data_IF_082470787611
#
_entry.id   IF_082470787611
#
_cell.length_a   1.000
_cell.length_b   1.000
_cell.length_c   1.000
_cell.angle_alpha   90.00
_cell.angle_beta   90.00
_cell.angle_gamma   90.00
#
_symmetry.space_group_name_H-M   'P 1'
#
loop_
_entity.id
_entity.type
_entity.pdbx_description
1 polymer ?
#
# COMPACT_ATOMS: atom_id res chain seq x y z
N UNK A 1 9.08 23.10 13.35
CA UNK A 1 10.53 22.70 14.69
C UNK A 1 9.36 21.90 15.84
N UNK A 2 9.70 20.57 16.29
CA UNK A 2 8.68 19.39 16.89
C UNK A 2 8.49 20.17 18.56
N UNK A 3 9.34 21.17 18.89
CA UNK A 3 8.51 21.53 19.99
C UNK A 3 7.43 22.73 20.09
N UNK A 4 7.76 22.98 19.00
CA UNK A 4 6.21 24.07 19.09
C UNK A 4 5.28 23.47 18.53
N UNK A 5 4.86 22.01 18.52
CA UNK A 5 3.27 21.68 17.74
C UNK A 5 2.57 21.73 19.13
N UNK A 6 2.40 21.87 20.27
CA UNK A 6 1.84 22.37 21.51
C UNK A 6 1.19 23.72 20.78
N UNK A 7 2.23 24.61 20.75
CA UNK A 7 1.70 26.13 20.51
C UNK A 7 0.56 26.51 19.59
N UNK A 8 1.08 25.26 18.39
CA UNK A 8 0.59 25.26 16.87
C UNK A 8 -1.06 24.73 17.22
N UNK A 9 -1.12 23.82 17.87
CA UNK A 9 -2.12 23.02 18.23
C UNK A 9 -3.32 24.11 19.19
N UNK A 10 -2.61 24.93 20.28
CA UNK A 10 -3.44 25.90 20.91
C UNK A 10 -3.91 27.20 20.06
N UNK A 11 -2.95 27.46 18.79
CA UNK A 11 -3.40 28.35 18.25
C UNK A 11 -4.62 28.15 16.89
N UNK A 12 -4.51 27.27 16.62
CA UNK A 12 -5.36 26.63 16.11
C UNK A 12 -6.72 25.89 16.21
N UNK A 13 -6.63 25.69 17.57
CA UNK A 13 -7.97 24.97 18.03
C UNK A 13 -8.71 24.39 17.55
N UNK A 14 -8.46 23.04 17.23
CA UNK A 14 -9.08 22.34 15.76
C UNK A 14 -10.21 21.64 16.76
N UNK A 15 -11.21 21.05 16.29
CA UNK A 15 -11.85 20.28 16.97
C UNK A 15 -11.51 18.90 16.72
N UNK A 16 -10.98 18.40 16.22
CA UNK A 16 -10.13 16.83 16.09
C UNK A 16 -8.71 16.99 16.03
N UNK A 17 -7.98 16.09 16.15
CA UNK A 17 -6.77 15.81 16.10
C UNK A 17 -5.63 14.36 16.01
N UNK A 18 -5.74 14.44 14.78
CA UNK A 18 -5.43 12.85 14.48
C UNK A 18 -3.37 12.78 13.97
N UNK A 19 -3.16 12.47 14.71
CA UNK A 19 -1.27 11.97 14.46
C UNK A 19 -1.20 10.69 13.02
N UNK A 20 -0.72 10.87 12.38
CA UNK A 20 -0.84 10.09 11.31
C UNK A 20 0.51 9.06 11.28
N UNK A 21 1.21 9.37 12.09
CA UNK A 21 2.82 9.00 12.14
C UNK A 21 3.59 8.62 13.29
N UNK A 22 4.02 7.80 14.15
CA UNK A 22 4.53 7.86 14.91
C UNK A 22 6.37 8.40 14.99
N UNK A 23 6.42 9.21 14.26
CA UNK A 23 7.83 9.86 13.46
C UNK A 23 7.90 11.74 14.64
N UNK A 24 8.82 11.52 14.78
CA UNK A 24 9.54 12.99 15.79
C UNK A 24 8.29 13.86 15.81
N UNK A 25 7.90 13.93 15.18
CA UNK A 25 6.39 15.02 15.10
C UNK A 25 5.50 14.71 15.77
N UNK A 26 5.23 13.10 15.52
CA UNK A 26 3.83 12.45 16.40
C UNK A 26 4.04 12.45 17.91
N UNK A 27 5.41 11.85 17.63
CA UNK A 27 6.28 11.81 19.35
C UNK A 27 5.53 13.16 20.39
N UNK A 28 6.04 14.16 19.68
CA UNK A 28 5.84 15.80 20.44
C UNK A 28 4.00 16.04 20.11
N UNK A 29 3.45 15.79 19.02
CA UNK A 29 2.28 15.99 19.23
C UNK A 29 1.25 14.96 20.49
N UNK A 30 2.14 13.59 20.52
CA UNK A 30 1.11 12.56 21.54
C UNK A 30 1.96 12.99 22.88
N UNK A 31 3.09 13.92 23.65
CA UNK A 31 3.58 14.19 24.40
C UNK A 31 2.56 14.92 24.89
N UNK A 32 2.43 15.80 24.39
CA UNK A 32 1.42 17.32 24.61
C UNK A 32 0.42 17.13 24.74
N UNK A 33 -0.45 16.28 23.83
CA UNK A 33 -1.85 15.65 24.19
C UNK A 33 -2.25 14.73 25.30
N UNK A 34 -1.32 13.94 25.47
CA UNK A 34 -1.56 12.99 26.21
C UNK A 34 -1.19 13.75 27.70
N UNK A 35 -0.69 14.88 28.22
CA UNK A 35 -0.60 15.46 29.30
C UNK A 35 -1.50 15.89 29.99
N UNK A 36 -2.33 16.44 28.45
CA UNK A 36 -3.37 17.56 28.69
C UNK A 36 -4.70 16.81 28.80
N UNK A 37 -4.64 15.30 28.64
CA UNK A 37 -5.79 14.96 28.71
C UNK A 37 -6.82 14.73 27.46
N UNK A 38 -5.96 15.60 25.99
CA UNK A 38 -6.80 15.89 25.05
C UNK A 38 -7.09 14.44 24.32
N UNK A 39 -8.01 14.16 23.38
CA UNK A 39 -8.63 12.78 22.71
C UNK A 39 -7.70 13.46 21.48
N UNK A 40 -7.25 12.29 20.76
CA UNK A 40 -6.74 12.36 19.37
C UNK A 40 -6.81 11.16 18.94
N UNK A 41 -6.65 10.99 17.55
CA UNK A 41 -6.66 9.83 16.84
C UNK A 41 -5.08 9.44 16.55
N UNK A 42 -4.79 8.45 16.73
CA UNK A 42 -3.48 8.18 15.19
C UNK A 42 -3.71 6.43 14.77
N UNK A 43 -2.82 6.88 13.91
CA UNK A 43 -2.23 5.49 12.59
C UNK A 43 -1.73 4.50 12.89
N UNK A 44 -1.96 3.69 12.58
CA UNK A 44 -0.64 2.79 12.37
C UNK A 44 -0.63 2.39 10.22
N UNK A 45 0.27 2.52 10.13
CA UNK A 45 0.31 2.22 8.56
C UNK A 45 1.18 1.27 7.79
N UNK A 46 2.36 1.12 8.70
CA UNK A 46 3.83 0.58 8.56
C UNK A 46 3.92 -0.30 9.24
N UNK A 47 4.59 -1.68 8.99
CA UNK A 47 4.87 -3.01 9.60
C UNK A 47 6.12 -2.15 10.16
N UNK A 48 6.26 -1.44 11.01
CA UNK A 48 7.26 -1.07 11.43
C UNK A 48 8.51 -1.62 12.35
N UNK A 49 7.66 -2.70 13.32
CA UNK A 49 8.34 -3.69 14.23
C UNK A 49 9.14 -4.58 13.34
N UNK A 50 8.26 -5.37 12.22
CA UNK A 50 9.37 -6.37 11.27
C UNK A 50 10.44 -5.68 10.29
N UNK A 51 10.17 -4.30 9.96
CA UNK A 51 11.16 -3.65 8.84
C UNK A 51 12.23 -3.33 9.64
N UNK A 52 11.71 -3.01 11.27
CA UNK A 52 13.34 -2.76 12.46
C UNK A 52 14.16 -3.95 12.76
N UNK A 53 13.45 -4.68 12.20
CA UNK A 53 13.65 -6.15 12.74
C UNK A 53 15.23 -6.32 11.46
N UNK A 54 14.09 -6.52 10.26
CA UNK A 54 15.38 -6.63 8.66
C UNK A 54 16.34 -6.21 8.64
N UNK A 55 15.99 -4.30 8.80
CA UNK A 55 16.61 -3.45 8.55
C UNK A 55 18.29 -3.46 9.51
N UNK A 56 17.71 -3.78 10.77
CA UNK A 56 18.71 -3.30 11.89
C UNK A 56 18.84 -4.14 13.16
N UNK A 57 18.04 -5.36 12.71
CA UNK A 57 18.14 -6.78 13.80
C UNK A 57 17.42 -6.54 14.72
N UNK A 58 16.43 -4.85 15.26
CA UNK A 58 15.91 -5.01 16.58
C UNK A 58 15.20 -6.06 16.93
N UNK A 59 15.09 -6.79 18.20
CA UNK A 59 13.63 -7.92 17.89
C UNK A 59 12.61 -7.33 18.08
N UNK A 60 11.95 -8.01 17.79
CA UNK A 60 9.84 -7.14 17.33
C UNK A 60 9.39 -6.63 18.76
N UNK A 61 9.76 -7.50 20.16
CA UNK A 61 9.13 -7.63 21.17
C UNK A 61 9.75 -5.71 21.70
N UNK A 62 10.57 -5.09 21.26
CA UNK A 62 10.88 -3.77 21.79
C UNK A 62 10.19 -3.25 20.79
N UNK A 63 10.15 -3.02 19.70
CA UNK A 63 9.45 -1.86 18.99
C UNK A 63 8.33 -2.56 18.64
N UNK A 64 7.07 -3.36 19.29
CA UNK A 64 5.90 -3.40 19.75
C UNK A 64 5.60 -3.28 21.29
N UNK A 65 6.61 -3.04 21.75
CA UNK A 65 6.60 -1.80 22.90
C UNK A 65 6.48 -0.67 23.21
N UNK A 66 7.48 -0.17 22.02
CA UNK A 66 7.20 1.11 22.04
C UNK A 66 5.77 1.42 21.02
N UNK A 67 5.26 0.51 20.05
CA UNK A 67 4.15 0.86 19.55
C UNK A 67 3.02 0.92 20.15
N UNK A 68 2.63 -0.31 21.19
CA UNK A 68 1.76 -0.20 21.92
C UNK A 68 1.79 1.46 23.00
N UNK A 69 3.22 1.50 23.25
CA UNK A 69 3.40 3.07 23.91
C UNK A 69 2.86 4.29 23.77
N UNK A 70 3.02 4.09 21.86
CA UNK A 70 2.09 5.18 21.69
C UNK A 70 1.17 5.10 21.19
N UNK A 71 0.46 4.21 20.76
CA UNK A 71 -0.76 4.61 20.79
C UNK A 71 -2.05 4.01 21.90
N UNK A 72 -1.07 3.87 23.36
CA UNK A 72 -1.74 3.51 24.55
C UNK A 72 -2.89 4.72 24.75
N UNK A 73 -3.05 6.38 24.27
CA UNK A 73 -3.42 7.32 25.07
C UNK A 73 -4.57 7.79 24.00
N UNK A 74 -4.43 7.10 22.75
CA UNK A 74 -5.49 7.58 21.65
C UNK A 74 -7.00 6.88 21.60
N UNK A 75 -7.97 7.85 21.10
CA UNK A 75 -9.09 7.53 21.20
C UNK A 75 -9.37 6.43 20.06
N UNK A 76 -8.48 6.60 19.02
CA UNK A 76 -9.17 4.87 18.33
C UNK A 76 -7.75 5.25 17.69
N UNK A 77 -7.37 3.84 17.02
CA UNK A 77 -6.45 3.93 16.16
C UNK A 77 -6.68 3.14 14.93
N UNK A 78 -6.55 4.07 13.46
CA UNK A 78 -6.69 3.90 12.51
C UNK A 78 -5.59 3.17 11.94
N UNK A 79 -5.93 1.84 10.83
CA UNK A 79 -4.82 0.66 10.31
C UNK A 79 -5.43 0.60 8.66
N UNK A 80 -4.47 0.44 8.15
CA UNK A 80 -5.34 0.19 6.57
C UNK A 80 -6.10 -0.81 6.50
N UNK A 81 -5.88 -2.26 6.87
CA UNK A 81 -6.89 -3.24 6.44
C UNK A 81 -7.32 -4.12 7.92
N UNK A 82 -8.27 -4.95 7.47
CA UNK A 82 -8.76 -5.97 8.99
C UNK A 82 -7.97 -6.61 9.09
N UNK A 83 -7.29 -7.18 8.27
CA UNK A 83 -5.75 -8.15 8.37
C UNK A 83 -4.88 -7.04 9.46
N UNK A 84 -4.43 -5.93 9.23
CA UNK A 84 -3.48 -4.83 10.08
C UNK A 84 -4.08 -5.14 11.69
N UNK A 85 -5.92 -4.62 11.49
CA UNK A 85 -6.51 -4.86 12.79
C UNK A 85 -6.31 -6.35 13.45
N UNK A 86 -6.39 -7.00 13.20
CA UNK A 86 -5.97 -8.78 13.79
C UNK A 86 -4.93 -8.67 14.13
N UNK A 87 -4.06 -8.28 13.41
CA UNK A 87 -2.40 -8.32 13.89
C UNK A 87 -2.00 -7.24 15.55
N UNK A 88 -3.01 -6.36 14.97
CA UNK A 88 -2.51 -5.39 15.95
C UNK A 88 -3.33 -6.07 17.24
N UNK A 89 -4.55 -6.94 17.30
CA UNK A 89 -4.87 -7.36 18.38
C UNK A 89 -3.98 -8.29 19.02
N UNK A 90 -3.81 -9.28 18.37
CA UNK A 90 -2.71 -10.21 18.73
C UNK A 90 -1.54 -9.63 19.11
N UNK A 91 -0.86 -8.43 18.75
CA UNK A 91 -0.35 -7.62 19.42
C UNK A 91 -0.18 -6.96 20.73
N UNK A 92 -1.29 -7.64 21.38
CA UNK A 92 -1.78 -6.78 22.72
C UNK A 92 -2.53 -5.43 22.66
N UNK A 93 -3.11 -4.66 21.15
CA UNK A 93 -3.48 -3.72 21.25
C UNK A 93 -4.74 -3.44 21.89
N UNK A 94 -5.08 -3.23 23.39
CA UNK A 94 -6.62 -2.73 23.91
C UNK A 94 -7.60 -1.74 23.47
N UNK A 95 -7.37 -1.28 22.72
CA UNK A 95 -8.08 -0.21 22.13
C UNK A 95 -8.91 -0.15 20.74
N UNK A 96 -9.51 0.93 20.60
CA UNK A 96 -10.45 0.41 19.20
C UNK A 96 -9.74 0.71 18.23
N UNK A 97 -9.35 -0.10 17.19
CA UNK A 97 -8.97 -0.56 16.12
C UNK A 97 -9.67 -0.67 14.58
N UNK A 98 -9.83 0.55 13.91
CA UNK A 98 -10.73 0.35 12.74
C UNK A 98 -9.73 0.50 11.84
N UNK A 99 -10.07 -0.16 10.64
CA UNK A 99 -9.84 -0.51 9.64
C UNK A 99 -10.07 0.64 8.75
N UNK A 100 -9.21 1.73 7.89
CA UNK A 100 -9.16 2.76 7.30
C UNK A 100 -8.83 2.55 6.03
N UNK A 101 -8.96 2.38 4.98
CA UNK A 101 -9.23 2.01 3.43
C UNK A 101 -8.23 2.99 3.12
N UNK A 102 -7.90 2.68 1.83
CA UNK A 102 -7.75 3.99 0.38
C UNK A 102 -7.67 4.07 -0.29
N UNK A 103 -8.29 4.96 -1.18
CA UNK A 103 -8.80 5.73 -2.50
C UNK A 103 -8.12 5.58 -3.43
N UNK A 104 -8.69 5.65 -4.65
CA UNK A 104 -7.56 5.21 -6.21
C UNK A 104 -8.68 7.00 -6.24
N UNK A 105 -7.53 7.66 -7.39
CA UNK A 105 -8.51 9.23 -8.28
C UNK A 105 -8.78 7.84 -9.19
N UNK A 106 -9.76 7.98 -9.61
CA UNK A 106 -10.43 7.88 -10.94
C UNK A 106 -10.47 8.38 -12.20
N UNK A 107 -10.59 9.65 -11.93
CA UNK A 107 -10.04 10.85 -12.97
C UNK A 107 -8.93 10.71 -13.69
N UNK A 108 -8.09 10.26 -13.17
CA UNK A 108 -6.60 10.20 -13.77
C UNK A 108 -6.09 8.28 -13.93
N UNK A 109 -6.63 7.08 -12.71
CA UNK A 109 -6.78 6.06 -12.86
C UNK A 109 -7.87 5.25 -13.53
N UNK A 110 -8.37 5.08 -14.68
CA UNK A 110 -9.06 4.47 -15.64
C UNK A 110 -8.92 3.82 -16.59
N UNK A 111 -9.62 3.31 -17.34
CA UNK A 111 -9.32 2.25 -18.59
C UNK A 111 -9.72 3.24 -20.08
N UNK A 112 -9.91 4.12 -19.93
CA UNK A 112 -10.05 5.15 -21.40
C UNK A 112 -8.02 5.81 -22.20
N UNK A 113 -7.36 4.88 -20.62
CA UNK A 113 -6.03 5.40 -21.11
C UNK A 113 -5.19 4.04 -21.77
N UNK A 114 -6.01 2.94 -22.23
CA UNK A 114 -5.70 1.81 -22.79
C UNK A 114 -5.88 2.12 -24.34
N UNK A 115 -4.83 1.67 -25.06
CA UNK A 115 -4.31 1.85 -26.50
C UNK A 115 -4.32 0.49 -27.06
N UNK A 116 -5.40 0.25 -28.34
CA UNK A 116 -4.85 -1.18 -28.64
C UNK A 116 -3.88 -1.64 -29.70
N UNK A 117 -2.99 -0.04 -29.77
CA UNK A 117 -2.21 0.15 -30.70
C UNK A 117 -1.05 0.18 -30.39
N UNK A 118 -0.47 -0.35 -29.09
CA UNK A 118 0.80 -0.92 -28.25
C UNK A 118 1.41 -2.01 -29.01
N UNK A 119 2.56 -2.06 -29.32
CA UNK A 119 2.94 -3.24 -30.06
C UNK A 119 3.13 -4.17 -28.40
N UNK A 120 3.03 -5.14 -28.29
CA UNK A 120 3.27 -6.46 -27.63
C UNK A 120 2.89 -6.40 -26.42
N UNK A 121 2.36 -7.43 -25.71
CA UNK A 121 2.29 -7.81 -24.36
C UNK A 121 2.76 -7.43 -22.97
N UNK A 122 2.37 -7.08 -22.23
CA UNK A 122 3.58 -7.01 -21.09
C UNK A 122 2.55 -7.33 -19.63
N UNK A 123 3.26 -7.63 -18.67
CA UNK A 123 3.47 -7.85 -17.36
C UNK A 123 4.10 -6.42 -16.62
N UNK A 124 3.04 -6.03 -15.33
CA UNK A 124 3.87 -4.74 -15.25
C UNK A 124 3.49 -4.50 -13.37
N UNK A 125 4.95 -4.01 -13.18
CA UNK A 125 5.36 -4.20 -11.64
C UNK A 125 5.63 -2.56 -11.80
N UNK A 126 5.15 -2.02 -10.00
CA UNK A 126 5.30 -0.44 -10.09
C UNK A 126 5.28 -0.79 -8.37
N UNK A 127 6.72 0.26 -8.41
CA UNK A 127 6.89 0.28 -6.72
C UNK A 127 8.15 0.97 -6.94
N UNK A 128 8.81 1.36 -5.83
CA UNK A 128 10.54 1.54 -5.48
C UNK A 128 11.15 0.43 -5.33
N UNK A 129 11.95 0.80 -6.34
CA UNK A 129 13.15 -0.18 -6.81
C UNK A 129 14.08 -0.67 -5.38
N UNK A 130 13.68 -1.56 -4.90
CA UNK A 130 14.32 -1.43 -3.14
C UNK A 130 13.96 -3.02 -3.24
N UNK A 131 15.40 -4.16 -1.93
CA UNK A 131 15.54 -5.50 -1.58
C UNK A 131 13.90 -5.64 -1.35
N UNK A 132 13.25 -5.07 -0.46
CA UNK A 132 12.40 -5.06 0.39
C UNK A 132 11.17 -5.46 -0.50
N UNK A 133 11.00 -5.12 -1.82
CA UNK A 133 10.02 -5.63 -2.48
C UNK A 133 10.01 -6.75 -3.63
N UNK A 134 11.03 -7.42 -3.10
CA UNK A 134 11.27 -8.63 -3.32
C UNK A 134 11.04 -9.03 -5.35
N UNK A 135 11.38 -7.89 -6.08
CA UNK A 135 11.25 -7.80 -7.27
C UNK A 135 12.31 -8.46 -8.14
N UNK A 136 13.22 -9.52 -7.44
CA UNK A 136 13.94 -10.09 -8.28
C UNK A 136 12.54 -11.66 -9.13
N UNK A 137 11.70 -11.49 -7.92
CA UNK A 137 10.59 -12.52 -8.46
C UNK A 137 10.01 -11.95 -9.62
N UNK A 138 9.34 -10.98 -9.66
CA UNK A 138 9.31 -10.69 -10.89
C UNK A 138 10.00 -10.77 -12.21
N UNK A 139 11.35 -10.16 -11.75
CA UNK A 139 12.47 -10.40 -12.83
C UNK A 139 12.64 -12.01 -13.33
N UNK A 140 12.78 -12.53 -12.63
CA UNK A 140 13.29 -14.24 -13.20
C UNK A 140 11.91 -14.97 -13.94
N UNK A 141 10.71 -14.29 -13.95
CA UNK A 141 9.29 -14.80 -14.19
C UNK A 141 9.84 -15.23 -16.21
N UNK A 142 10.04 -16.56 -16.49
CA UNK A 142 9.69 -17.01 -17.56
C UNK A 142 8.37 -16.84 -18.21
N UNK A 143 7.50 -15.81 -19.23
CA UNK A 143 6.69 -15.48 -19.39
C UNK A 143 7.19 -15.42 -21.13
N UNK A 144 6.73 -16.30 -21.68
CA UNK A 144 6.90 -16.25 -23.18
C UNK A 144 5.74 -15.34 -23.77
N UNK A 145 6.10 -14.43 -24.69
CA UNK A 145 5.33 -13.51 -25.65
C UNK A 145 4.83 -12.42 -24.65
N UNK A 146 5.17 -12.04 -23.71
CA UNK A 146 5.44 -11.08 -22.47
C UNK A 146 6.42 -10.50 -22.34
N UNK A 147 6.34 -8.98 -23.11
CA UNK A 147 7.17 -8.23 -22.34
C UNK A 147 7.40 -7.92 -20.44
N UNK A 148 8.46 -7.99 -19.22
CA UNK A 148 8.40 -7.23 -18.11
C UNK A 148 8.69 -5.97 -18.18
N UNK A 149 7.84 -5.01 -17.86
CA UNK A 149 8.05 -3.79 -17.38
C UNK A 149 8.03 -3.07 -15.89
N UNK A 150 9.44 -2.57 -15.34
CA UNK A 150 9.23 -2.14 -13.71
C UNK A 150 9.05 -0.95 -14.00
N UNK A 151 7.80 -0.11 -13.55
CA UNK A 151 8.01 1.59 -13.45
C UNK A 151 8.70 1.76 -12.00
N UNK A 152 9.31 2.65 -12.07
CA UNK A 152 9.93 3.09 -10.23
C UNK A 152 10.95 3.65 -10.47
N UNK A 153 11.49 4.15 -9.02
CA UNK A 153 12.86 4.28 -9.24
C UNK A 153 13.93 3.93 -7.67
N UNK A 154 14.65 3.74 -7.04
CA UNK A 154 15.04 3.48 -6.26
C UNK A 154 16.47 2.91 -5.94
N UNK A 155 17.03 2.77 -4.60
CA UNK A 155 18.58 1.77 -4.76
C UNK A 155 18.96 1.36 -5.60
N UNK A 156 18.22 0.40 -5.57
CA UNK A 156 18.31 -1.05 -6.48
C UNK A 156 18.45 -0.60 -8.19
N UNK A 157 18.09 0.35 -8.76
CA UNK A 157 17.43 0.39 -10.28
C UNK A 157 19.02 0.15 -10.89
N UNK A 158 19.93 1.00 -10.39
CA UNK A 158 21.12 0.30 -11.95
C UNK A 158 21.64 -0.81 -11.82
N UNK A 159 21.57 -1.58 -10.33
CA UNK A 159 21.99 -2.83 -10.21
C UNK A 159 20.95 -3.94 -10.77
N UNK A 160 20.12 -3.51 -10.79
CA UNK A 160 18.96 -4.60 -11.52
C UNK A 160 18.67 -4.46 -12.77
N UNK A 161 18.68 -2.98 -13.69
CA UNK A 161 19.25 -2.69 -14.97
C UNK A 161 20.33 -3.59 -15.72
N UNK A 162 21.41 -3.48 -14.78
CA UNK A 162 22.36 -4.45 -14.92
C UNK A 162 22.50 -6.20 -15.10
N UNK A 163 21.69 -6.52 -14.02
CA UNK A 163 21.02 -8.12 -14.08
C UNK A 163 20.19 -8.57 -14.61
N UNK A 164 19.18 -7.79 -14.96
CA UNK A 164 17.92 -8.13 -15.74
C UNK A 164 17.68 -7.29 -17.34
N UNK A 165 18.75 -7.46 -18.24
CA UNK A 165 18.55 -6.28 -19.29
C UNK A 165 17.46 -6.97 -20.38
N UNK A 166 17.11 -7.87 -20.18
CA UNK A 166 15.84 -8.22 -20.69
C UNK A 166 14.46 -7.63 -20.24
N UNK A 167 14.45 -6.92 -18.85
CA UNK A 167 13.31 -6.06 -17.94
C UNK A 167 13.63 -4.42 -18.54
N UNK A 168 11.86 -4.31 -18.87
CA UNK A 168 12.07 -2.40 -19.54
C UNK A 168 11.57 -1.85 -17.91
N UNK A 169 12.93 -0.96 -17.52
CA UNK A 169 12.63 -0.02 -16.91
C UNK A 169 12.74 1.33 -17.13
N UNK A 170 11.50 2.21 -16.82
CA UNK A 170 10.72 3.44 -17.02
C UNK A 170 11.14 4.46 -16.53
N UNK A 171 11.56 4.47 -15.25
CA UNK A 171 11.86 5.19 -14.28
C UNK A 171 10.56 5.18 -13.67
N UNK A 172 10.61 6.39 -12.83
CA UNK A 172 10.02 6.96 -11.77
C UNK A 172 8.52 7.77 -13.06
N UNK A 173 7.51 7.07 -12.57
CA UNK A 173 5.99 7.89 -13.25
C UNK A 173 5.04 8.42 -12.23
N UNK A 174 3.97 8.85 -12.37
CA UNK A 174 2.79 9.66 -12.06
C UNK A 174 2.02 9.82 -12.85
N UNK A 175 0.73 10.12 -12.11
CA UNK A 175 -0.54 10.63 -12.73
C UNK A 175 -0.64 10.26 -14.16
N UNK A 176 -1.36 10.92 -15.01
CA UNK A 176 -1.74 9.99 -16.31
C UNK A 176 -1.00 9.20 -17.29
N UNK A 177 0.22 9.67 -16.74
CA UNK A 177 1.90 8.52 -17.41
C UNK A 177 1.42 7.56 -16.38
N UNK A 178 1.69 7.32 -15.59
CA UNK A 178 1.46 5.99 -14.73
C UNK A 178 0.14 4.98 -15.19
N UNK A 179 -1.11 6.08 -14.89
CA UNK A 179 -2.17 5.58 -15.49
C UNK A 179 -2.12 4.47 -16.86
N UNK A 180 -1.33 5.22 -18.18
CA UNK A 180 -1.43 4.72 -19.23
C UNK A 180 -0.09 3.40 -18.75
N UNK A 181 0.76 3.25 -18.10
CA UNK A 181 1.25 1.83 -18.03
C UNK A 181 0.09 0.96 -17.48
N UNK A 182 -0.19 1.44 -16.34
CA UNK A 182 -1.75 0.45 -15.72
C UNK A 182 -2.36 -0.26 -17.02
N UNK A 183 -3.14 0.75 -17.66
CA UNK A 183 -4.67 0.13 -18.45
C UNK A 183 -3.84 -0.49 -19.75
N UNK A 184 -2.84 -0.46 -19.96
CA UNK A 184 -1.89 -1.62 -21.24
C UNK A 184 -1.39 -2.86 -20.93
N UNK A 185 -1.50 -2.81 -19.48
CA UNK A 185 -0.60 -4.41 -19.12
C UNK A 185 -1.88 -5.02 -18.91
N UNK A 186 -1.23 -6.70 -19.30
CA UNK A 186 -2.31 -7.46 -19.18
C UNK A 186 -2.72 -8.03 -17.83
N UNK A 187 -1.31 -8.11 -17.03
CA UNK A 187 -1.30 -8.24 -15.74
C UNK A 187 -0.48 -7.10 -14.90
N UNK A 188 -0.93 -6.59 -14.17
CA UNK A 188 -0.35 -6.43 -13.12
C UNK A 188 0.38 -7.21 -12.23
N UNK A 189 1.65 -7.37 -11.30
CA UNK A 189 2.31 -8.31 -10.86
C UNK A 189 3.06 -7.71 -9.43
N UNK A 190 2.83 -8.04 -8.52
CA UNK A 190 2.70 -7.49 -7.10
C UNK A 190 3.64 -8.48 -6.22
N UNK A 191 4.94 -8.40 -6.47
CA UNK A 191 5.99 -9.55 -6.13
C UNK A 191 6.02 -9.16 -4.51
N UNK A 192 5.83 -8.03 -3.64
CA UNK A 192 5.99 -7.78 -2.30
C UNK A 192 5.36 -8.77 -1.43
N UNK A 193 6.36 -9.18 -0.45
CA UNK A 193 5.70 -10.39 0.63
C UNK A 193 5.37 -9.31 1.73
N UNK A 194 5.73 -7.88 1.97
CA UNK A 194 5.51 -7.11 3.09
C UNK A 194 4.69 -5.93 2.72
N UNK A 195 3.29 -5.93 2.87
CA UNK A 195 3.03 -4.78 2.59
C UNK A 195 1.77 -4.51 3.45
N UNK A 196 0.95 -3.40 3.81
CA UNK A 196 0.10 -2.97 4.62
C UNK A 196 -1.10 -2.76 4.03
N UNK A 197 -1.34 -2.91 2.95
CA UNK A 197 -2.33 -2.47 1.83
C UNK A 197 -2.12 -2.32 0.17
N UNK A 198 -1.55 -1.88 -0.67
CA UNK A 198 -0.34 -1.50 -1.80
C UNK A 198 -1.64 -1.13 -2.54
N UNK A 199 -1.30 0.73 -2.59
CA UNK A 199 -2.24 1.60 -3.55
C UNK A 199 -2.09 0.75 -4.57
N UNK A 200 -0.98 0.95 -5.24
CA UNK A 200 -0.58 0.06 -6.88
C UNK A 200 -1.55 -0.58 -6.96
N UNK A 201 -2.07 -1.52 -5.90
CA UNK A 201 -3.15 -2.85 -6.66
C UNK A 201 -4.64 -1.83 -6.84
N UNK A 202 -5.00 -0.74 -6.23
CA UNK A 202 -6.13 -0.47 -6.34
C UNK A 202 -6.39 0.45 -7.64
N UNK A 203 -4.57 1.08 -7.63
CA UNK A 203 -4.94 1.59 -8.90
C UNK A 203 -4.82 1.08 -10.29
N UNK A 204 -3.95 -0.42 -10.40
CA UNK A 204 -4.09 -1.62 -11.26
C UNK A 204 -5.39 -1.37 -11.87
N UNK A 205 -6.23 -2.22 -10.79
CA UNK A 205 -7.75 -2.51 -10.88
C UNK A 205 -8.62 -1.35 -11.50
N UNK A 206 -8.34 -0.16 -10.97
CA UNK A 206 -9.36 1.03 -11.47
C UNK A 206 -8.73 1.44 -13.10
N UNK A 207 -7.69 1.00 -13.27
CA UNK A 207 -7.47 0.42 -15.01
C UNK A 207 -7.69 -0.63 -15.42
N UNK A 208 -8.71 -1.40 -15.13
CA UNK A 208 -9.34 -2.58 -15.11
C UNK A 208 -8.16 -3.98 -15.43
N UNK A 209 -7.50 -3.51 -15.06
CA UNK A 209 -5.42 -4.49 -14.97
C UNK A 209 -6.23 -5.20 -13.70
N UNK A 210 -6.02 -6.91 -14.31
CA UNK A 210 -5.97 -7.37 -12.98
C UNK A 210 -4.60 -7.73 -12.41
N UNK A 211 -4.52 -8.43 -11.04
CA UNK A 211 -3.82 -8.20 -10.08
C UNK A 211 -3.16 -10.00 -9.43
N UNK A 212 -1.60 -10.07 -9.89
CA UNK A 212 -1.38 -11.28 -9.60
C UNK A 212 -0.10 -11.12 -8.72
N UNK A 213 -0.58 -11.81 -7.56
CA UNK A 213 -0.11 -11.30 -5.93
C UNK A 213 0.36 -12.73 -5.06
N UNK A 214 1.59 -12.46 -3.85
CA UNK A 214 1.43 -13.45 -3.43
C UNK A 214 0.34 -13.72 -2.12
N UNK A 215 0.10 -14.42 -1.27
CA UNK A 215 -1.10 -14.64 -0.22
C UNK A 215 -0.35 -14.04 0.71
N UNK A 216 -0.27 -12.76 0.83
CA UNK A 216 -0.01 -11.82 2.11
C UNK A 216 -0.87 -10.66 2.34
N UNK A 217 -0.49 -10.19 3.41
CA UNK A 217 -1.11 -9.19 3.80
C UNK A 217 -1.00 -7.64 2.75
N UNK A 218 -1.88 -7.08 2.66
CA UNK A 218 -2.27 -6.48 2.04
C UNK A 218 -2.81 -6.94 0.56
N UNK A 219 -2.52 -7.76 -0.25
CA UNK A 219 -3.35 -9.04 -1.12
C UNK A 219 -4.46 -9.37 -0.89
N UNK A 220 -4.53 -10.09 0.50
CA UNK A 220 -5.75 -10.76 1.47
C UNK A 220 -6.52 -9.91 1.13
N UNK A 221 -6.73 -8.64 1.89
CA UNK A 221 -7.48 -7.85 1.70
C UNK A 221 -7.96 -6.61 0.63
N UNK A 222 -7.35 -6.74 -0.23
CA UNK A 222 -7.17 -5.69 -1.19
C UNK A 222 -7.58 -6.82 -2.81
N UNK A 223 -7.48 -7.66 -2.91
CA UNK A 223 -8.04 -8.71 -4.13
C UNK A 223 -8.68 -9.28 -3.87
N UNK A 224 -10.41 -9.44 -4.63
CA UNK A 224 -11.07 -10.48 -4.40
C UNK A 224 -10.53 -11.73 -5.33
N UNK A 225 -10.05 -12.76 -5.00
CA UNK A 225 -9.63 -13.68 -5.24
C UNK A 225 -10.91 -14.04 -6.74
N UNK A 226 -10.49 -14.66 -7.97
CA UNK A 226 -10.92 -14.69 -9.24
C UNK A 226 -12.03 -13.79 -9.77
N UNK A 227 -11.88 -12.66 -8.73
CA UNK A 227 -12.73 -11.09 -9.66
C UNK A 227 -11.94 -10.03 -10.05
N UNK A 228 -10.67 -9.88 -9.26
CA UNK A 228 -10.00 -8.76 -9.44
C UNK A 228 -8.74 -8.99 -9.76
N UNK A 229 -8.39 -10.20 -8.97
CA UNK A 229 -6.73 -10.75 -9.58
C UNK A 229 -7.03 -12.00 -8.86
N UNK A 230 -5.74 -12.73 -8.75
CA UNK A 230 -4.84 -13.97 -8.26
C UNK A 230 -4.17 -13.68 -7.67
N UNK A 231 -4.15 -14.52 -6.05
CA UNK A 231 -3.21 -14.78 -5.55
C UNK A 231 -2.55 -16.16 -5.26
N UNK A 232 -1.52 -16.68 -5.29
CA UNK A 232 -1.06 -18.14 -5.33
C UNK A 232 0.93 -17.28 -4.70
N UNK A 233 0.84 -18.80 -4.51
CA UNK A 233 2.67 -19.09 -3.68
C UNK A 233 3.41 -19.15 -4.61
N UNK A 234 2.65 -19.02 -6.44
CA UNK A 234 3.84 -19.16 -7.52
C UNK A 234 2.93 -18.15 -7.96
N UNK A 235 4.02 -17.05 -8.43
CA UNK A 235 3.42 -16.26 -9.48
C UNK A 235 3.33 -16.39 -10.66
N UNK A 236 3.64 -17.44 -11.27
CA UNK A 236 3.40 -17.73 -12.85
C UNK A 236 1.42 -18.23 -13.03
N UNK A 237 1.56 -19.17 -11.44
CA UNK A 237 -0.38 -19.96 -11.58
C UNK A 237 -1.31 -18.53 -11.51
N UNK A 238 -0.58 -17.56 -10.37
CA UNK A 238 -1.49 -16.77 -10.19
C UNK A 238 -1.49 -15.25 -11.67
N UNK A 239 -0.87 -15.20 -12.39
CA UNK A 239 -0.59 -14.81 -13.85
C UNK A 239 -1.54 -15.42 -14.59
N UNK A 240 -1.96 -16.83 -14.38
CA UNK A 240 -2.15 -17.83 -15.56
C UNK A 240 -4.25 -17.23 -15.26
N UNK A 241 -4.18 -17.17 -14.32
CA UNK A 241 -5.25 -16.87 -13.44
C UNK A 241 -6.32 -15.61 -13.71
N UNK A 242 -4.91 -14.77 -13.51
CA UNK A 242 -4.83 -13.50 -14.11
C UNK A 242 -5.85 -13.10 -16.03
N UNK A 243 -4.69 -13.96 -16.54
CA UNK A 243 -5.26 -13.50 -17.77
C UNK A 243 -6.36 -14.01 -18.59
N UNK A 244 -7.12 -14.91 -17.37
CA UNK A 244 -8.79 -15.05 -17.65
C UNK A 244 -9.67 -14.55 -17.54
N UNK A 245 -9.26 -13.25 -16.54
CA UNK A 245 -10.13 -12.24 -16.24
C UNK A 245 -10.59 -11.45 -17.30
N UNK A 246 -11.85 -11.29 -16.86
CA UNK A 246 -12.60 -9.82 -17.61
C UNK A 246 -12.24 -8.64 -16.90
N UNK A 247 -11.85 -7.58 -17.63
CA UNK A 247 -11.03 -6.68 -17.26
C UNK A 247 -12.21 -5.47 -16.68
N UNK A 248 -13.75 -5.64 -17.13
CA UNK A 248 -14.85 -5.04 -16.66
C UNK A 248 -15.13 -5.48 -15.51
N UNK A 249 -14.84 -7.04 -14.85
CA UNK A 249 -15.70 -7.12 -13.46
C UNK A 249 -13.91 -6.78 -12.61
N UNK A 250 -13.22 -6.45 -13.04
CA UNK A 250 -11.82 -5.95 -12.49
C UNK A 250 -12.28 -4.54 -11.97
N UNK A 251 -12.69 -3.45 -12.99
CA UNK A 251 -13.13 -2.86 -12.94
C UNK A 251 -13.76 -2.52 -11.88
N UNK A 252 -15.27 -3.30 -12.15
CA UNK A 252 -16.54 -3.00 -11.48
C UNK A 252 -15.42 -3.79 -9.52
N UNK A 253 -15.24 -4.49 -9.38
CA UNK A 253 -14.45 -4.82 -7.94
C UNK A 253 -13.66 -3.90 -7.37
N UNK A 254 -12.98 -3.03 -8.25
CA UNK A 254 -12.04 -2.08 -7.93
C UNK A 254 -13.26 -1.07 -7.23
N UNK A 255 -14.39 -0.81 -7.91
CA UNK A 255 -15.40 0.48 -6.96
C UNK A 255 -15.25 0.97 -5.62
N UNK A 256 -15.25 0.07 -5.02
CA UNK A 256 -14.99 -0.15 -3.01
C UNK A 256 -13.97 0.95 -3.43
N UNK A 257 -12.65 1.18 -3.68
CA UNK A 257 -11.89 1.85 -3.54
C UNK A 257 -11.97 2.96 -3.65
N UNK A 258 -12.39 3.71 -3.03
CA UNK A 258 -12.91 5.02 -3.48
C UNK A 258 -12.46 6.11 -2.21
N UNK A 259 -11.99 7.64 -2.52
CA UNK A 259 -11.73 8.27 -1.52
C UNK A 259 -12.82 9.12 -1.10
N UNK A 260 -14.13 9.15 -1.20
CA UNK A 260 -15.84 9.36 -0.51
C UNK A 260 -15.48 8.03 0.21
N UNK A 261 -15.43 6.85 0.39
CA UNK A 261 -15.41 5.86 1.60
C UNK A 261 -14.64 6.12 2.19
N UNK A 262 -12.86 5.96 2.15
CA UNK A 262 -12.22 6.50 2.99
C UNK A 262 -12.53 7.60 3.72
N UNK A 263 -13.07 8.77 3.45
CA UNK A 263 -13.42 10.19 4.40
C UNK A 263 -14.33 9.49 4.89
N UNK A 264 -15.67 9.17 5.07
CA UNK A 264 -16.77 8.90 5.53
C UNK A 264 -16.31 7.88 6.72
N UNK A 265 -15.37 6.59 6.26
CA UNK A 265 -14.24 5.96 7.35
C UNK A 265 -13.75 7.10 8.56
N UNK A 266 -13.38 7.63 8.06
CA UNK A 266 -12.20 8.50 8.53
C UNK A 266 -13.23 9.52 9.35
N UNK A 267 -13.95 10.34 8.81
CA UNK A 267 -15.04 11.36 9.43
C UNK A 267 -15.85 10.97 10.36
N UNK A 268 -16.25 9.65 10.51
CA UNK A 268 -16.73 9.10 11.28
C UNK A 268 -16.31 8.16 12.75
N UNK A 269 -15.07 8.53 12.58
CA UNK A 269 -13.76 7.80 13.50
C UNK A 269 -13.27 8.57 14.11
N UNK A 270 -13.46 9.92 13.95
CA UNK A 270 -12.79 11.52 14.70
C UNK A 270 -13.49 11.55 16.07
N UNK A 271 -12.36 11.66 16.98
CA UNK A 271 -12.72 11.68 18.58
C UNK A 271 -12.21 12.54 19.42
#
# INVERSE_FOLDING_TARGET
IPWKVGSKIEEINPDYIHIATEGTLGLWARAYLSKRGISHNTAYHTKFPEGLKTLFGIPEWITWRFVRWFHKHSGKVLTTTDTMVKDLKAHGFGGEVIPWTRGVDREIFNPSHRNDNINGKYLLCVSRVSKEKNLEKFFQLEYPGYYKIMVGDGPMLETYKKQYPEVIFTGFKTGVDLAKYYANAEVFVFPSQWETFGIVMIEAMACGTPVAAFPCDGPLDVIDQAETGFMNENLSDAIDGCLQLNRDRVLKGSQRWSWENAWKIFKNNLT
#
